data_IF_009382729546
#
_entry.id   IF_009382729546
#
_cell.length_a   1.000
_cell.length_b   1.000
_cell.length_c   1.000
_cell.angle_alpha   90.00
_cell.angle_beta   90.00
_cell.angle_gamma   90.00
#
_symmetry.space_group_name_H-M   'P 1'
#
loop_
_entity.id
_entity.type
_entity.pdbx_description
1 polymer ?
#
# COMPACT_ATOMS: atom_id res chain seq x y z
N UNK A 1 20.48 -1.95 -6.01
CA UNK A 1 18.33 -1.90 -5.27
C UNK A 1 18.05 -0.59 -5.43
N UNK A 2 16.87 0.23 -5.82
CA UNK A 2 16.00 0.85 -6.20
C UNK A 2 14.95 1.63 -5.03
N UNK A 3 14.91 3.07 -4.85
CA UNK A 3 13.70 3.73 -4.02
C UNK A 3 12.78 3.72 -5.17
N UNK A 4 11.96 3.14 -4.71
CA UNK A 4 10.53 3.86 -5.47
C UNK A 4 9.70 4.37 -4.10
N UNK A 5 8.76 5.54 -4.45
CA UNK A 5 7.63 5.88 -4.20
C UNK A 5 6.41 5.47 -4.60
N UNK A 6 5.32 5.55 -4.07
CA UNK A 6 3.91 4.75 -4.67
C UNK A 6 2.93 5.53 -4.08
N UNK A 7 1.84 6.01 -4.60
CA UNK A 7 0.43 5.89 -4.13
C UNK A 7 -0.36 5.00 -4.75
N UNK A 8 -1.00 4.49 -3.72
CA UNK A 8 -2.26 3.06 -3.78
C UNK A 8 -3.69 3.75 -3.04
N UNK A 9 -4.92 3.55 -4.08
CA UNK A 9 -6.07 3.59 -3.21
C UNK A 9 -6.38 2.31 -3.73
N UNK A 10 -6.60 1.57 -1.91
CA UNK A 10 -6.99 0.00 -2.03
C UNK A 10 -8.28 0.24 -1.29
N UNK A 11 -9.29 -0.85 -2.05
CA UNK A 11 -9.93 -1.23 -1.43
C UNK A 11 -10.11 -1.71 -0.22
N UNK A 12 -10.53 -1.53 0.83
CA UNK A 12 -10.99 -1.32 2.09
C UNK A 12 -11.77 -2.72 2.70
N UNK A 13 -10.75 -3.22 3.37
CA UNK A 13 -11.68 -4.47 3.99
C UNK A 13 -12.74 -4.62 4.84
N UNK A 14 -13.57 -5.25 4.80
CA UNK A 14 -14.72 -5.26 5.84
C UNK A 14 -14.66 -5.77 7.33
N UNK A 15 -14.70 -4.73 8.72
CA UNK A 15 -14.72 -5.16 9.64
C UNK A 15 -13.30 -5.44 10.19
N UNK A 16 -11.90 -4.99 9.79
CA UNK A 16 -10.99 -4.62 10.66
C UNK A 16 -10.40 -3.89 11.20
N UNK A 17 -9.97 -4.57 12.84
CA UNK A 17 -9.41 -3.56 13.35
C UNK A 17 -8.09 -3.09 13.25
N UNK A 18 -7.57 -1.97 13.96
CA UNK A 18 -7.02 -1.13 13.60
C UNK A 18 -4.96 -2.10 13.73
N UNK A 19 -5.27 -3.00 14.29
CA UNK A 19 -4.10 -4.04 14.21
C UNK A 19 -3.88 -4.76 12.70
N UNK A 20 -5.25 -5.06 12.71
CA UNK A 20 -5.53 -5.65 11.27
C UNK A 20 -5.45 -4.83 10.27
N UNK A 21 -5.91 -3.72 10.27
CA UNK A 21 -5.47 -2.87 9.09
C UNK A 21 -3.81 -2.35 8.94
N UNK A 22 -3.22 -2.54 9.83
CA UNK A 22 -1.87 -2.31 9.47
C UNK A 22 -1.20 -3.23 8.86
N UNK A 23 -1.19 -4.80 9.45
CA UNK A 23 -0.93 -5.48 8.21
C UNK A 23 -1.75 -5.96 7.28
N UNK A 24 -2.80 -5.75 7.21
CA UNK A 24 -2.96 -6.13 5.60
C UNK A 24 -2.66 -4.98 4.59
N UNK A 25 -2.45 -3.63 5.03
CA UNK A 25 -1.77 -2.62 4.06
C UNK A 25 -0.16 -3.09 3.73
N UNK A 26 0.65 -3.52 4.79
CA UNK A 26 1.91 -4.45 4.64
C UNK A 26 1.93 -5.27 3.61
N UNK A 27 0.50 -6.14 3.58
CA UNK A 27 0.31 -7.18 2.76
C UNK A 27 0.22 -6.50 1.31
N UNK A 28 -0.55 -5.26 1.33
CA UNK A 28 -0.94 -4.90 0.32
C UNK A 28 0.59 -4.36 -0.30
N UNK A 29 1.76 -3.62 -0.12
CA UNK A 29 2.29 -3.31 -0.38
C UNK A 29 3.61 -4.23 -1.06
N UNK A 30 3.42 -4.90 -0.16
CA UNK A 30 4.71 -6.27 -0.21
C UNK A 30 5.18 -6.72 -1.90
N UNK A 31 4.00 -6.94 -2.97
CA UNK A 31 4.14 -7.26 -4.24
C UNK A 31 4.75 -5.77 -4.94
N UNK A 32 4.88 -5.10 -4.47
CA UNK A 32 5.78 -3.73 -5.18
C UNK A 32 6.94 -3.71 -4.58
N UNK A 33 7.28 -4.60 -3.64
CA UNK A 33 8.79 -4.22 -2.87
C UNK A 33 8.89 -3.92 -1.34
N UNK A 34 10.02 -4.24 -0.85
CA UNK A 34 10.09 -4.12 0.75
C UNK A 34 9.81 -2.62 0.96
N UNK A 35 8.17 -2.68 1.46
CA UNK A 35 7.82 -1.76 2.44
C UNK A 35 8.90 -1.10 3.58
N UNK A 36 9.58 0.08 3.56
CA UNK A 36 10.17 0.92 4.16
C UNK A 36 9.80 1.87 5.45
N UNK A 37 8.98 2.74 4.47
CA UNK A 37 7.62 4.30 5.20
C UNK A 37 6.34 4.11 4.38
N UNK A 38 5.35 3.73 5.62
CA UNK A 38 4.35 4.42 4.66
C UNK A 38 3.04 4.89 5.25
N UNK A 39 2.12 5.39 5.13
CA UNK A 39 1.19 6.19 6.05
C UNK A 39 -0.28 5.76 5.24
N UNK A 40 -1.30 5.84 5.99
CA UNK A 40 -2.56 6.03 5.62
C UNK A 40 -3.08 7.81 5.08
N UNK A 41 -2.90 8.26 3.91
CA UNK A 41 -3.28 9.65 4.20
C UNK A 41 -4.87 10.00 3.62
N UNK A 42 -5.57 9.40 3.79
CA UNK A 42 -7.09 9.27 3.23
C UNK A 42 -7.57 8.67 3.45
N UNK A 43 -9.48 8.77 3.76
CA UNK A 43 -10.12 8.03 3.05
C UNK A 43 -10.96 8.39 1.54
N UNK A 44 -11.41 7.26 1.01
CA UNK A 44 -12.57 7.59 -0.01
C UNK A 44 -13.41 6.49 -0.52
N UNK A 45 -14.05 6.96 -1.47
CA UNK A 45 -15.16 6.00 -2.16
C UNK A 45 -15.00 5.71 -3.76
N UNK A 46 -14.77 4.44 -3.99
CA UNK A 46 -14.23 4.79 -5.12
C UNK A 46 -15.57 4.70 -6.02
N UNK A 47 -15.67 4.54 -7.88
CA UNK A 47 -16.81 4.85 -8.70
C UNK A 47 -17.49 3.78 -8.23
N UNK A 48 -17.42 2.80 -8.41
CA UNK A 48 -18.59 1.39 -7.44
C UNK A 48 -19.11 1.37 -6.08
N UNK A 49 -19.00 2.95 -5.71
CA UNK A 49 -19.19 2.81 -4.04
C UNK A 49 -18.70 2.04 -3.25
N UNK A 50 -17.21 1.70 -3.58
CA UNK A 50 -16.56 0.80 -2.37
C UNK A 50 -15.82 1.81 -1.54
N UNK A 51 -15.53 1.87 0.37
CA UNK A 51 -14.80 2.41 0.45
C UNK A 51 -13.22 2.09 0.21
N UNK A 52 -12.45 2.81 -0.21
CA UNK A 52 -10.93 3.04 -0.02
C UNK A 52 -9.91 3.43 1.11
N UNK A 53 -8.66 3.25 0.97
CA UNK A 53 -7.86 3.66 2.07
C UNK A 53 -6.67 4.48 0.58
N UNK A 54 -6.12 5.25 0.97
CA UNK A 54 -5.44 5.82 0.28
C UNK A 54 -4.28 5.78 1.13
N UNK A 55 -3.09 5.33 0.37
CA UNK A 55 -1.76 4.73 0.93
C UNK A 55 -0.79 5.37 0.14
N UNK A 56 0.49 6.31 0.87
CA UNK A 56 1.67 6.59 -0.09
C UNK A 56 2.66 5.92 0.57
N UNK A 57 3.55 5.04 0.02
CA UNK A 57 4.78 4.43 0.53
C UNK A 57 5.96 4.55 -0.31
N UNK A 58 6.74 4.07 0.86
CA UNK A 58 8.22 3.97 -0.14
C UNK A 58 8.64 2.47 -0.01
N UNK A 59 9.10 2.24 -0.94
CA UNK A 59 9.41 0.72 -1.13
C UNK A 59 10.80 0.51 -1.50
N UNK A 60 11.44 -0.54 -1.02
CA UNK A 60 13.10 -1.08 -1.80
C UNK A 60 13.05 -2.16 -2.90
N UNK A 61 13.06 -2.35 -3.84
CA UNK A 61 13.05 -2.85 -5.08
C UNK A 61 14.42 -3.54 -5.41
N UNK A 62 15.07 -5.02 -5.24
CA UNK A 62 16.23 -5.48 -6.36
C UNK A 62 16.36 -4.19 -7.70
N UNK A 63 17.75 -3.66 -7.94
CA UNK A 63 17.98 -3.26 -9.40
C UNK A 63 17.88 -4.54 -9.94
N UNK A 64 17.03 -5.04 -10.85
CA UNK A 64 17.51 -5.95 -11.82
C UNK A 64 18.22 -5.88 -12.99
N UNK A 65 19.51 -5.78 -12.84
CA UNK A 65 20.62 -5.91 -14.08
C UNK A 65 20.07 -6.61 -15.07
N UNK A 66 19.66 -6.12 -16.20
CA UNK A 66 19.17 -6.47 -17.14
C UNK A 66 20.20 -6.73 -18.13
N UNK A 67 20.42 -7.96 -18.69
CA UNK A 67 21.66 -7.87 -19.37
C UNK A 67 21.94 -7.08 -20.96
#
# INVERSE_FOLDING_TARGET
MKLSSLRLDLIRPEHQGIVEMRNWVHQQLHPHGQPLRWAITGLAVNAAGQQCVQVEAVVLTPTVDTP
#
